data_IF_073344856953
#
_entry.id   IF_073344856953
#
_cell.length_a   1.000
_cell.length_b   1.000
_cell.length_c   1.000
_cell.angle_alpha   90.00
_cell.angle_beta   90.00
_cell.angle_gamma   90.00
#
_symmetry.space_group_name_H-M   'P 1'
#
loop_
_entity.id
_entity.type
_entity.pdbx_description
1 polymer ?
#
# COMPACT_ATOMS: atom_id res chain seq x y z
N UNK A 1 19.50 -37.37 -10.05
CA UNK A 1 18.72 -35.69 -10.29
C UNK A 1 19.94 -34.40 -9.97
N UNK A 2 20.05 -34.01 -10.67
CA UNK A 2 21.18 -32.69 -11.04
C UNK A 2 20.27 -31.76 -10.01
N UNK A 3 21.19 -31.92 -9.07
CA UNK A 3 20.83 -30.68 -8.08
C UNK A 3 21.47 -29.21 -8.10
N UNK A 4 22.55 -29.34 -8.96
CA UNK A 4 23.13 -28.41 -9.35
C UNK A 4 21.72 -27.35 -10.55
N UNK A 5 21.13 -27.76 -10.81
CA UNK A 5 20.04 -26.84 -11.77
C UNK A 5 18.55 -26.12 -11.12
N UNK A 6 18.46 -27.07 -10.00
CA UNK A 6 17.69 -26.35 -9.09
C UNK A 6 18.02 -25.49 -8.08
N UNK A 7 19.79 -25.36 -7.66
CA UNK A 7 20.01 -24.68 -7.10
C UNK A 7 20.22 -23.11 -7.80
N UNK A 8 20.41 -23.70 -8.98
CA UNK A 8 20.51 -21.97 -10.02
C UNK A 8 19.04 -21.38 -10.36
N UNK A 9 18.09 -22.63 -9.99
CA UNK A 9 16.60 -21.50 -10.38
C UNK A 9 16.51 -21.07 -8.76
N UNK A 10 16.84 -21.51 -7.28
CA UNK A 10 16.70 -20.65 -6.23
C UNK A 10 17.73 -19.41 -6.30
N UNK A 11 19.12 -18.77 -7.10
CA UNK A 11 19.45 -18.08 -6.97
C UNK A 11 18.99 -16.90 -8.23
N UNK A 12 18.25 -17.78 -8.88
CA UNK A 12 17.70 -16.52 -9.89
C UNK A 12 16.23 -15.85 -9.91
N UNK A 13 15.38 -16.46 -8.68
CA UNK A 13 14.25 -16.20 -8.39
C UNK A 13 14.18 -15.21 -7.83
N UNK A 14 15.25 -14.70 -6.76
CA UNK A 14 15.16 -13.70 -5.78
C UNK A 14 15.59 -11.85 -6.69
N UNK A 15 16.96 -11.83 -7.60
CA UNK A 15 16.99 -11.55 -8.52
C UNK A 15 15.69 -10.44 -9.62
N UNK A 16 15.09 -11.93 -9.63
CA UNK A 16 13.63 -11.39 -10.60
C UNK A 16 12.85 -10.69 -10.20
N UNK A 17 12.68 -11.26 -8.70
CA UNK A 17 11.44 -10.16 -7.69
C UNK A 17 11.64 -9.03 -7.70
N UNK A 18 12.89 -8.75 -7.06
CA UNK A 18 13.79 -7.42 -7.21
C UNK A 18 13.57 -6.76 -8.53
N UNK A 19 13.58 -7.21 -9.23
CA UNK A 19 14.44 -6.46 -10.87
C UNK A 19 12.99 -6.02 -11.37
N UNK A 20 13.88 -4.96 -12.29
CA UNK A 20 12.95 -4.00 -13.02
C UNK A 20 11.53 -4.33 -13.76
N UNK A 21 11.27 -5.37 -13.65
CA UNK A 21 10.07 -6.23 -14.04
C UNK A 21 9.41 -6.21 -13.04
N UNK A 22 9.19 -6.36 -11.97
CA UNK A 22 8.44 -6.33 -10.87
C UNK A 22 8.12 -4.73 -10.22
N UNK A 23 8.33 -3.87 -11.14
CA UNK A 23 7.59 -2.15 -10.57
C UNK A 23 6.50 -2.32 -10.50
N UNK A 24 5.59 -1.34 -9.25
CA UNK A 24 4.31 -1.46 -8.93
C UNK A 24 4.35 -0.19 -8.56
N UNK A 25 3.79 0.72 -9.55
CA UNK A 25 3.07 2.16 -9.29
C UNK A 25 4.09 2.89 -8.88
N UNK A 26 4.37 3.07 -7.60
CA UNK A 26 5.40 3.52 -7.00
C UNK A 26 6.30 3.52 -6.66
N UNK A 27 6.77 2.42 -6.88
CA UNK A 27 8.37 1.64 -6.42
C UNK A 27 8.24 0.07 -6.92
N UNK A 28 9.89 -0.44 -6.61
CA UNK A 28 9.81 -1.13 -6.75
C UNK A 28 9.83 -2.45 -5.82
N UNK A 29 9.72 -3.54 -5.89
CA UNK A 29 9.54 -4.62 -3.93
C UNK A 29 9.92 -4.48 -3.13
N UNK A 30 11.79 -3.82 -3.04
CA UNK A 30 12.29 -3.72 -2.27
C UNK A 30 11.72 -1.94 -1.41
N UNK A 31 11.24 -1.13 -2.17
CA UNK A 31 10.46 -0.05 -1.84
C UNK A 31 9.15 -0.44 -0.82
N UNK A 32 8.35 -1.22 -1.56
CA UNK A 32 7.10 -1.65 -1.21
C UNK A 32 7.64 -2.59 0.14
N UNK A 33 8.44 -3.44 0.35
CA UNK A 33 9.03 -4.50 1.37
C UNK A 33 8.95 -3.45 2.84
N UNK A 34 10.20 -2.30 1.99
CA UNK A 34 10.67 -1.21 3.32
C UNK A 34 9.55 -0.46 3.72
N UNK A 35 9.00 0.09 3.24
CA UNK A 35 7.93 1.09 3.77
C UNK A 35 6.84 0.14 4.13
N UNK A 36 6.50 -0.84 3.96
CA UNK A 36 5.40 -1.53 4.82
C UNK A 36 5.91 -2.48 5.88
N UNK A 37 7.09 -2.66 5.89
CA UNK A 37 7.77 -3.31 6.96
C UNK A 37 8.39 -2.27 8.27
N UNK A 38 9.13 -1.48 7.64
CA UNK A 38 9.51 -0.10 8.55
C UNK A 38 7.90 0.46 9.45
N UNK A 39 6.96 0.49 8.92
CA UNK A 39 5.97 1.07 9.41
C UNK A 39 5.12 0.27 10.44
N UNK A 40 5.39 -1.09 10.65
CA UNK A 40 5.04 -1.81 10.74
C UNK A 40 6.03 -2.69 12.18
N UNK A 41 7.28 -2.08 11.96
CA UNK A 41 8.13 -2.20 13.03
C UNK A 41 8.53 -3.62 12.18
N UNK A 42 8.18 -4.37 11.79
CA UNK A 42 8.88 -5.77 11.23
C UNK A 42 10.30 -5.83 10.71
N UNK A 43 11.25 -6.29 11.42
CA UNK A 43 12.66 -6.52 10.59
C UNK A 43 12.80 -7.70 9.53
N UNK A 44 11.85 -8.76 10.03
CA UNK A 44 11.70 -10.27 8.87
C UNK A 44 10.89 -10.46 8.59
N UNK A 45 10.59 -10.78 7.15
CA UNK A 45 9.55 -11.67 6.47
C UNK A 45 9.47 -12.64 5.69
N UNK A 46 8.41 -13.14 5.40
CA UNK A 46 8.68 -14.68 4.28
C UNK A 46 7.48 -14.47 3.47
N UNK A 47 7.66 -14.82 2.01
CA UNK A 47 6.78 -14.88 1.05
C UNK A 47 7.13 -16.43 0.36
N UNK A 48 5.77 -16.78 0.61
CA UNK A 48 5.44 -18.03 0.08
C UNK A 48 4.79 -17.62 -1.27
N UNK A 49 5.83 -18.18 -2.52
CA UNK A 49 5.58 -17.99 -3.96
C UNK A 49 4.80 -18.45 -4.18
N UNK A 50 4.79 -20.03 -4.05
CA UNK A 50 3.27 -20.66 -4.76
C UNK A 50 2.27 -20.49 -4.16
N UNK A 51 1.77 -20.21 -2.65
CA UNK A 51 1.03 -20.04 -2.28
C UNK A 51 0.23 -18.61 -2.61
N UNK A 52 1.03 -18.00 -2.95
CA UNK A 52 0.71 -16.26 -3.01
C UNK A 52 0.61 -15.88 -1.52
N UNK A 53 1.52 -16.05 -0.09
CA UNK A 53 0.95 -15.41 1.19
C UNK A 53 2.25 -14.68 1.26
N UNK A 54 2.08 -13.85 2.51
CA UNK A 54 3.44 -13.12 3.17
C UNK A 54 3.12 -13.22 4.89
N UNK A 55 4.00 -13.83 5.15
CA UNK A 55 4.22 -13.69 6.52
C UNK A 55 4.81 -12.63 7.51
N UNK A 56 5.01 -11.79 8.15
CA UNK A 56 3.23 -11.85 9.20
C UNK A 56 2.49 -11.06 8.09
N UNK A 57 0.99 -11.75 8.60
CA UNK A 57 -0.25 -11.49 7.75
C UNK A 57 -1.10 -9.88 7.52
N UNK A 58 -0.05 -9.21 8.15
CA UNK A 58 0.06 -7.47 8.22
C UNK A 58 0.65 -7.13 7.24
N UNK A 59 1.54 -7.67 6.46
CA UNK A 59 2.63 -7.45 5.37
C UNK A 59 2.07 -7.88 4.15
N UNK A 60 0.54 -8.66 3.99
CA UNK A 60 -0.63 -9.56 3.08
C UNK A 60 -0.67 -8.09 1.89
N UNK A 61 0.10 -7.53 1.44
CA UNK A 61 -0.40 -6.40 0.16
C UNK A 61 0.02 -6.75 -1.01
N UNK A 62 -1.07 -6.04 -1.67
CA UNK A 62 -1.35 -6.67 -3.10
C UNK A 62 0.06 -6.12 -4.40
N UNK A 63 0.15 -5.37 -3.81
CA UNK A 63 1.85 -4.90 -4.32
C UNK A 63 3.09 -6.41 -4.54
N UNK A 64 2.91 -6.69 -3.28
CA UNK A 64 3.42 -8.12 -3.22
C UNK A 64 3.67 -9.08 -3.82
N UNK A 65 2.32 -9.53 -3.86
CA UNK A 65 1.83 -10.65 -4.34
C UNK A 65 1.77 -10.57 -5.93
N UNK A 66 1.69 -9.56 -6.38
CA UNK A 66 0.84 -9.33 -8.07
C UNK A 66 1.92 -10.15 -9.05
N UNK A 67 2.95 -10.31 -8.48
CA UNK A 67 3.99 -11.01 -9.14
C UNK A 67 4.91 -11.77 -9.02
N UNK A 68 3.88 -12.65 -8.11
CA UNK A 68 4.03 -14.14 -7.25
C UNK A 68 3.64 -15.19 -8.42
N UNK A 69 2.65 -14.83 -8.99
CA UNK A 69 2.08 -16.00 -10.09
C UNK A 69 2.96 -15.89 -11.48
N UNK A 70 3.97 -14.95 -11.70
CA UNK A 70 4.65 -15.09 -13.08
C UNK A 70 6.08 -15.76 -12.49
N UNK A 71 6.01 -15.25 -11.25
CA UNK A 71 7.57 -16.48 -10.85
C UNK A 71 7.36 -17.60 -10.45
N UNK A 72 6.11 -17.99 -10.36
CA UNK A 72 5.60 -19.62 -10.22
C UNK A 72 6.12 -19.99 -11.62
N UNK A 73 5.54 -19.66 -12.62
CA UNK A 73 5.42 -19.73 -13.99
C UNK A 73 6.89 -19.70 -14.15
N UNK A 74 7.79 -18.74 -13.92
CA UNK A 74 9.38 -18.41 -14.68
C UNK A 74 9.78 -20.06 -13.71
N UNK A 75 10.00 -20.42 -12.20
CA UNK A 75 9.97 -21.66 -12.04
C UNK A 75 9.64 -22.77 -12.84
N UNK A 76 8.50 -23.17 -12.93
CA UNK A 76 7.95 -24.09 -13.77
C UNK A 76 8.63 -24.30 -15.24
N UNK A 77 8.50 -23.22 -15.85
CA UNK A 77 9.17 -23.10 -17.51
C UNK A 77 10.80 -23.64 -17.31
N UNK A 78 11.23 -23.40 -16.36
CA UNK A 78 12.79 -23.35 -15.81
C UNK A 78 13.24 -25.03 -15.85
N UNK A 79 12.08 -25.46 -14.87
CA UNK A 79 12.04 -27.32 -14.80
C UNK A 79 11.66 -27.89 -15.89
N UNK A 80 10.82 -27.18 -16.50
CA UNK A 80 10.53 -27.91 -17.98
C UNK A 80 11.89 -28.21 -19.08
N UNK A 81 12.45 -26.70 -18.81
CA UNK A 81 13.46 -26.64 -19.98
C UNK A 81 14.86 -27.64 -19.64
N UNK A 82 14.64 -27.88 -18.32
CA UNK A 82 15.83 -28.53 -17.34
C UNK A 82 15.67 -29.98 -17.63
N UNK A 83 14.43 -30.52 -18.05
CA UNK A 83 13.72 -31.92 -17.80
C UNK A 83 13.00 -32.43 -16.73
N UNK A 84 12.98 -31.58 -16.00
CA UNK A 84 11.85 -31.75 -14.52
C UNK A 84 10.62 -31.69 -14.94
N UNK A 85 9.77 -32.52 -13.99
CA UNK A 85 8.54 -31.88 -13.62
C UNK A 85 8.24 -30.45 -12.71
N UNK A 86 6.84 -29.57 -13.52
CA UNK A 86 7.27 -28.47 -13.03
C UNK A 86 6.53 -28.84 -12.03
N UNK A 87 6.07 -29.64 -11.22
CA UNK A 87 4.95 -29.99 -10.54
C UNK A 87 6.64 -30.40 -9.07
N UNK A 88 7.71 -30.54 -9.75
CA UNK A 88 8.63 -31.36 -8.80
C UNK A 88 8.74 -30.11 -7.18
N UNK A 89 8.83 -28.91 -7.27
CA UNK A 89 8.91 -27.48 -6.62
C UNK A 89 7.09 -27.56 -5.96
N UNK A 90 7.76 -27.87 -4.48
CA UNK A 90 6.49 -28.33 -3.49
C UNK A 90 6.35 -27.10 -2.47
N UNK A 91 7.22 -26.32 -2.59
CA UNK A 91 7.30 -25.12 -1.04
C UNK A 91 8.65 -24.57 -1.77
N UNK A 92 8.06 -22.85 -1.85
CA UNK A 92 9.86 -22.21 -2.40
C UNK A 92 8.90 -20.62 -2.06
N UNK A 93 9.80 -20.38 -1.24
CA UNK A 93 9.41 -18.96 -0.46
C UNK A 93 11.11 -18.32 -0.53
N UNK A 94 11.05 -16.81 -0.58
CA UNK A 94 11.32 -15.65 0.04
C UNK A 94 11.85 -15.66 1.79
N UNK A 95 12.73 -15.93 1.89
CA UNK A 95 13.24 -14.81 3.63
C UNK A 95 13.87 -13.86 3.51
N UNK A 96 13.32 -13.26 4.33
CA UNK A 96 13.69 -11.32 3.55
C UNK A 96 13.72 -10.98 4.81
N UNK A 97 15.23 -10.20 5.38
CA UNK A 97 15.65 -9.63 6.23
C UNK A 97 15.59 -8.42 6.20
N UNK A 98 15.24 -7.07 7.30
CA UNK A 98 15.62 -5.90 7.05
C UNK A 98 16.41 -5.18 7.82
N UNK A 99 17.73 -4.23 7.14
CA UNK A 99 18.49 -3.71 8.11
C UNK A 99 18.39 -2.20 7.93
N UNK A 100 17.75 -1.70 9.10
CA UNK A 100 17.08 -0.81 9.25
C UNK A 100 18.82 0.65 9.02
N UNK A 101 19.64 0.37 10.53
CA UNK A 101 20.64 1.36 10.27
C UNK A 101 20.95 1.32 8.54
N UNK A 102 21.25 -0.10 7.82
CA UNK A 102 22.33 0.00 6.45
C UNK A 102 21.06 0.90 5.68
N UNK A 103 20.05 0.79 5.88
CA UNK A 103 19.27 0.80 4.49
C UNK A 103 19.21 -0.05 3.45
N UNK A 104 18.96 -1.36 3.54
CA UNK A 104 19.11 -2.51 3.20
C UNK A 104 18.29 -3.94 3.25
N UNK A 105 17.99 -4.44 2.80
CA UNK A 105 16.94 -5.63 2.65
C UNK A 105 17.86 -6.75 1.76
N UNK A 106 18.34 -8.00 2.86
CA UNK A 106 18.54 -9.33 2.23
C UNK A 106 17.66 -9.96 2.03
N UNK A 107 17.13 -10.86 0.90
CA UNK A 107 16.69 -12.21 0.40
C UNK A 107 17.43 -13.57 0.40
N UNK A 108 16.97 -14.80 0.80
CA UNK A 108 17.11 -15.77 0.71
C UNK A 108 16.01 -17.07 0.24
N UNK A 109 16.24 -17.14 -0.82
CA UNK A 109 15.02 -17.93 -1.27
C UNK A 109 15.66 -19.25 -1.32
N UNK A 110 14.24 -19.86 -0.64
CA UNK A 110 14.82 -21.45 -0.41
C UNK A 110 13.22 -22.74 -1.29
N UNK A 111 13.76 -23.53 -2.27
CA UNK A 111 12.74 -24.40 -3.15
C UNK A 111 13.24 -25.66 -2.10
N UNK A 112 11.50 -26.55 -1.74
CA UNK A 112 11.81 -27.68 -1.47
C UNK A 112 11.08 -28.09 -2.65
N UNK A 113 11.68 -29.39 -2.71
CA UNK A 113 11.29 -30.31 -4.00
C UNK A 113 10.31 -31.56 -2.75
N UNK A 114 9.47 -32.20 -3.93
CA UNK A 114 8.77 -33.51 -3.90
C UNK A 114 9.13 -34.80 -2.23
N UNK A 115 10.50 -34.32 -2.35
CA UNK A 115 11.60 -35.46 -1.54
C UNK A 115 12.07 -34.83 -0.66
N UNK A 116 11.36 -33.79 -0.37
CA UNK A 116 11.78 -32.79 0.84
C UNK A 116 13.56 -32.41 0.63
N UNK A 117 14.30 -32.29 -0.38
CA UNK A 117 15.59 -32.10 -0.17
C UNK A 117 15.27 -30.08 -0.50
N UNK A 118 15.79 -29.39 0.04
CA UNK A 118 15.94 -28.01 0.47
C UNK A 118 16.98 -27.64 -0.94
N UNK A 119 16.86 -26.53 -1.39
CA UNK A 119 17.85 -25.63 -2.72
C UNK A 119 17.69 -24.36 -1.90
N UNK A 120 18.65 -23.75 -1.38
CA UNK A 120 19.10 -22.47 -0.52
C UNK A 120 19.77 -21.69 -1.57
N UNK A 121 18.92 -20.43 -2.42
CA UNK A 121 19.85 -19.72 -2.81
C UNK A 121 20.59 -18.94 -2.25
N UNK A 122 21.42 -18.11 -2.99
CA UNK A 122 22.50 -17.34 -2.51
C UNK A 122 22.32 -16.17 -1.94
N UNK A 123 22.12 -15.34 -0.87
CA UNK A 123 22.52 -14.05 0.15
C UNK A 123 21.77 -12.84 -1.37
N UNK A 124 20.67 -12.50 -1.73
CA UNK A 124 20.63 -11.23 -2.55
C UNK A 124 20.36 -10.28 -1.52
N UNK A 125 21.10 -9.32 -2.05
CA UNK A 125 20.95 -7.50 -1.24
C UNK A 125 20.19 -6.45 -2.25
N UNK A 126 19.75 -5.93 -1.65
CA UNK A 126 18.59 -4.86 -2.14
C UNK A 126 19.09 -3.66 -1.46
N UNK A 127 18.38 -2.49 -2.02
CA UNK A 127 18.85 -1.10 -1.46
C UNK A 127 17.16 -0.62 -2.16
N UNK A 128 16.60 -0.20 -1.12
CA UNK A 128 15.37 0.83 -1.24
C UNK A 128 15.90 2.11 -2.02
N UNK A 129 14.93 2.36 -3.05
CA UNK A 129 15.21 3.68 -4.07
C UNK A 129 14.49 4.68 -3.09
N UNK A 130 12.87 4.37 -2.98
CA UNK A 130 12.07 5.30 -2.08
C UNK A 130 11.71 4.40 -0.84
N UNK A 131 12.11 5.36 0.23
CA UNK A 131 12.22 4.37 1.93
C UNK A 131 11.36 5.52 1.94
N UNK A 132 10.30 6.61 1.71
CA UNK A 132 9.54 7.52 2.09
C UNK A 132 7.98 7.65 1.89
N UNK A 133 7.54 6.68 1.21
CA UNK A 133 5.73 6.97 0.98
C UNK A 133 5.26 5.63 1.80
N UNK A 134 4.33 6.01 2.36
CA UNK A 134 3.07 5.89 3.31
C UNK A 134 2.59 4.22 3.02
N UNK A 135 2.71 3.34 3.07
CA UNK A 135 1.53 1.92 2.74
C UNK A 135 0.75 2.07 3.42
N UNK A 136 0.57 1.73 5.16
CA UNK A 136 -0.51 1.72 5.69
C UNK A 136 -1.30 3.04 5.94
N UNK A 137 -2.81 3.46 5.74
CA UNK A 137 -3.00 4.73 6.05
C UNK A 137 -2.38 5.28 7.47
N UNK A 138 -2.63 6.06 8.11
CA UNK A 138 -2.79 6.39 9.64
C UNK A 138 -3.94 6.47 9.85
N UNK A 139 -4.42 5.92 10.71
CA UNK A 139 -6.08 5.72 11.46
C UNK A 139 -5.49 6.65 12.36
N UNK A 140 -4.43 7.75 12.36
CA UNK A 140 -4.25 9.07 13.19
C UNK A 140 -5.54 9.33 13.32
N UNK A 141 -6.09 9.44 14.48
CA UNK A 141 -7.49 10.70 15.14
C UNK A 141 -7.18 11.78 14.52
N UNK A 142 -6.33 12.24 13.29
CA UNK A 142 -5.64 13.46 13.44
C UNK A 142 -5.34 13.81 11.93
N UNK A 143 -5.68 12.58 11.20
CA UNK A 143 -4.94 13.12 9.83
C UNK A 143 -6.62 12.90 8.93
N UNK A 144 -6.96 14.31 8.35
CA UNK A 144 -8.19 14.57 7.70
C UNK A 144 -7.69 14.19 6.17
N UNK A 145 -7.88 12.93 5.73
CA UNK A 145 -7.85 12.89 4.37
C UNK A 145 -8.25 14.14 3.36
N UNK A 146 -7.90 15.08 3.12
CA UNK A 146 -7.82 16.09 2.25
C UNK A 146 -8.28 15.69 0.85
N UNK A 147 -7.58 14.80 0.58
CA UNK A 147 -7.50 14.90 -1.24
C UNK A 147 -7.99 13.64 -1.63
N UNK A 148 -9.32 12.63 -1.55
CA UNK A 148 -10.21 11.76 -1.99
C UNK A 148 -11.47 12.27 -2.77
N UNK A 149 -11.22 12.10 -4.56
CA UNK A 149 -12.48 13.37 -5.18
C UNK A 149 -13.19 12.65 -5.29
N UNK A 150 -13.72 11.49 -4.58
CA UNK A 150 -14.81 10.79 -4.44
C UNK A 150 -16.18 10.55 -3.54
N UNK A 151 -15.91 11.77 -2.43
CA UNK A 151 -16.48 12.31 -1.05
C UNK A 151 -16.53 13.81 -1.36
N UNK A 152 -16.49 14.52 -2.24
CA UNK A 152 -15.95 16.32 -2.86
C UNK A 152 -17.50 16.87 -2.35
N UNK A 153 -18.93 16.36 -2.49
CA UNK A 153 -20.14 17.07 -2.13
C UNK A 153 -20.24 17.18 -0.21
N UNK A 154 -20.51 15.88 0.39
CA UNK A 154 -19.66 15.57 1.79
C UNK A 154 -18.91 16.51 2.29
N UNK A 155 -17.97 16.51 1.94
CA UNK A 155 -16.76 17.05 2.75
C UNK A 155 -16.65 18.29 2.38
N UNK A 156 -17.10 19.16 1.05
CA UNK A 156 -17.35 20.27 1.53
C UNK A 156 -18.20 21.24 2.68
N UNK A 157 -19.34 20.25 2.37
CA UNK A 157 -20.26 20.61 3.31
C UNK A 157 -19.78 20.38 4.86
N UNK A 158 -19.05 19.45 5.32
CA UNK A 158 -18.22 19.54 6.41
C UNK A 158 -17.32 20.62 6.87
N UNK A 159 -16.48 20.87 6.01
CA UNK A 159 -15.62 22.05 5.77
C UNK A 159 -16.36 23.50 6.30
N UNK A 160 -17.06 23.75 5.37
CA UNK A 160 -18.09 25.21 5.14
C UNK A 160 -18.90 25.04 6.97
N UNK A 161 -19.27 23.78 7.45
CA UNK A 161 -19.84 23.76 8.91
C UNK A 161 -19.24 23.98 10.13
N UNK A 162 -17.80 23.28 9.74
CA UNK A 162 -16.75 23.78 10.44
C UNK A 162 -16.31 25.46 10.61
N UNK A 163 -16.19 25.98 9.33
CA UNK A 163 -15.26 27.39 9.54
C UNK A 163 -16.57 28.27 9.90
N UNK A 164 -18.02 27.86 9.73
CA UNK A 164 -18.84 29.19 10.44
C UNK A 164 -19.26 28.56 11.95
N UNK A 165 -18.59 27.58 12.79
CA UNK A 165 -19.00 27.16 13.79
C UNK A 165 -18.03 27.83 14.53
N UNK A 166 -16.72 27.81 13.82
CA UNK A 166 -15.08 28.53 14.21
C UNK A 166 -15.55 30.01 14.56
N UNK A 167 -16.67 30.68 13.58
CA UNK A 167 -16.67 32.28 13.00
C UNK A 167 -17.47 32.46 14.26
N UNK A 168 -18.31 31.51 14.29
CA UNK A 168 -19.20 32.05 15.35
C UNK A 168 -18.88 32.45 16.51
N UNK A 169 -17.86 31.59 17.03
CA UNK A 169 -16.99 31.44 18.45
C UNK A 169 -16.15 32.74 18.19
N UNK A 170 -15.86 33.66 17.33
CA UNK A 170 -14.89 34.44 17.31
C UNK A 170 -13.56 34.24 17.94
N UNK A 171 -13.32 33.16 17.52
CA UNK A 171 -11.42 32.29 17.60
C UNK A 171 -11.67 31.66 19.19
N UNK A 172 -12.42 32.28 20.19
CA UNK A 172 -12.63 32.12 21.28
C UNK A 172 -12.21 29.99 21.88
N UNK A 173 -12.04 29.40 20.97
CA UNK A 173 -11.85 27.86 20.68
C UNK A 173 -11.15 27.61 19.48
N UNK A 174 -9.91 26.37 19.97
CA UNK A 174 -8.94 26.16 18.60
C UNK A 174 -10.20 25.62 17.68
N UNK A 175 -9.78 25.55 16.48
CA UNK A 175 -10.27 25.13 15.48
C UNK A 175 -10.69 23.64 15.07
N UNK A 176 -9.89 22.90 15.92
CA UNK A 176 -9.57 21.45 15.92
C UNK A 176 -10.79 21.10 16.63
N UNK A 177 -11.02 22.18 18.10
CA UNK A 177 -12.34 21.84 18.66
C UNK A 177 -13.76 21.50 18.09
N UNK A 178 -14.27 22.26 16.94
CA UNK A 178 -15.26 21.85 15.93
C UNK A 178 -14.64 21.11 14.64
N UNK A 179 -13.77 21.06 14.06
CA UNK A 179 -12.74 20.06 13.27
C UNK A 179 -12.56 18.57 13.57
N UNK A 180 -13.71 17.49 14.16
CA UNK A 180 -13.00 16.37 14.74
C UNK A 180 -14.10 15.15 13.91
N UNK A 181 -13.69 13.51 13.80
CA UNK A 181 -14.46 12.78 13.68
C UNK A 181 -16.17 12.98 14.58
N UNK A 182 -16.17 13.20 15.79
CA UNK A 182 -17.40 12.96 16.80
C UNK A 182 -18.34 14.19 16.01
N UNK A 183 -17.78 15.45 15.43
CA UNK A 183 -18.68 16.72 15.22
C UNK A 183 -18.73 16.65 13.71
N UNK A 184 -18.29 15.78 12.88
CA UNK A 184 -18.95 15.90 11.60
C UNK A 184 -20.16 15.72 10.82
N UNK A 185 -21.04 14.92 11.69
CA UNK A 185 -22.30 14.80 10.98
C UNK A 185 -22.81 16.18 11.24
N UNK A 186 -21.99 16.83 12.31
CA UNK A 186 -22.83 18.32 13.09
C UNK A 186 -22.49 19.55 11.69
N UNK A 187 -21.15 19.26 11.72
CA UNK A 187 -20.37 20.47 10.50
C UNK A 187 -21.18 19.89 9.23
N UNK A 188 -21.65 18.97 8.88
CA UNK A 188 -22.24 18.82 7.45
C UNK A 188 -23.34 19.11 7.56
N UNK A 189 -24.01 18.95 8.57
CA UNK A 189 -25.67 19.78 8.81
C UNK A 189 -25.53 21.46 8.50
N UNK A 190 -24.72 21.90 9.09
CA UNK A 190 -24.69 23.18 9.06
C UNK A 190 -23.91 23.84 7.86
N UNK A 191 -23.04 22.89 7.28
CA UNK A 191 -22.78 23.51 5.85
C UNK A 191 -23.31 23.20 4.82
N UNK A 192 -24.44 22.56 4.75
CA UNK A 192 -25.50 21.98 3.90
C UNK A 192 -26.68 22.90 4.27
N UNK A 193 -26.82 23.18 5.31
CA UNK A 193 -27.83 24.46 5.56
C UNK A 193 -27.42 26.01 4.96
N UNK A 194 -26.19 26.43 5.25
CA UNK A 194 -25.70 27.50 4.40
C UNK A 194 -25.90 27.37 3.16
N UNK A 195 -25.26 26.24 2.46
CA UNK A 195 -25.49 25.82 1.24
C UNK A 195 -26.61 26.19 0.35
N UNK A 196 -27.83 25.90 1.14
CA UNK A 196 -29.35 26.15 0.14
C UNK A 196 -29.07 27.43 0.63
N UNK A 197 -28.81 27.76 1.70
CA UNK A 197 -29.39 29.68 1.74
C UNK A 197 -28.46 30.16 0.62
N UNK A 198 -27.13 30.50 0.40
CA UNK A 198 -26.83 30.32 -0.23
C UNK A 198 -27.37 30.28 -1.81
N UNK A 199 -27.60 29.01 -2.46
CA UNK A 199 -28.46 28.77 -3.56
C UNK A 199 -29.51 29.83 -3.70
N UNK A 200 -30.98 29.80 -2.40
CA UNK A 200 -31.77 30.76 -2.60
C UNK A 200 -31.77 31.99 -2.59
N UNK A 201 -30.55 32.34 -1.75
CA UNK A 201 -30.07 33.73 -1.81
C UNK A 201 -29.39 34.07 -3.50
N UNK A 202 -28.79 33.71 -4.03
CA UNK A 202 -28.33 33.59 -5.11
C UNK A 202 -29.65 33.84 -6.78
N UNK A 203 -30.31 32.91 -6.91
CA UNK A 203 -32.28 33.23 -6.92
C UNK A 203 -32.89 34.49 -7.28
N UNK A 204 -32.69 34.51 -5.41
CA UNK A 204 -33.79 36.02 -5.29
C UNK A 204 -32.93 37.15 -6.09
N UNK A 205 -31.05 37.38 -6.13
CA UNK A 205 -30.45 38.01 -6.66
C UNK A 205 -30.43 38.34 -8.43
N UNK A 206 -30.52 36.77 -8.58
CA UNK A 206 -31.12 36.94 -10.24
C UNK A 206 -32.52 37.37 -10.58
N UNK A 207 -33.28 37.17 -9.78
CA UNK A 207 -34.65 37.49 -9.70
C UNK A 207 -34.92 39.23 -9.52
N UNK A 208 -34.07 39.74 -8.46
CA UNK A 208 -33.87 40.97 -8.92
C UNK A 208 -33.55 42.14 -9.76
N UNK A 209 -32.59 41.30 -10.61
CA UNK A 209 -31.75 41.86 -11.63
C UNK A 209 -32.37 41.33 -12.89
N UNK A 210 -33.07 40.83 -12.91
CA UNK A 210 -34.59 40.40 -14.00
C UNK A 210 -35.58 41.52 -14.16
N UNK A 211 -35.61 41.99 -12.87
CA UNK A 211 -37.00 42.25 -12.76
C UNK A 211 -36.11 43.76 -12.70
N UNK A 212 -35.28 44.09 -12.55
CA UNK A 212 -34.90 46.08 -13.05
C UNK A 212 -34.60 46.22 -13.92
N UNK A 213 -34.32 45.02 -15.29
CA UNK A 213 -34.06 45.17 -16.23
C UNK A 213 -35.01 44.89 -17.30
#
# INVERSE_FOLDING_TARGET
MNNQTVSEIANSIAPHYFGKQCYYKKGYMADWIWNAATEKGINELTIDILNYKIHPRELQLKPLVIFLPKLKETINKQLEREGFSPELIIDAKFHIKLFEVENRLRCTAILTDSDNNKYIGKEYTEYPYDNNFKIFKSSSENDMDWANEADNALNTSEWFGAILRYVFYFGKRKFNTFYNQKQLKKNALVGYLFQIILIVLFFYLLYLYSTNH
#
